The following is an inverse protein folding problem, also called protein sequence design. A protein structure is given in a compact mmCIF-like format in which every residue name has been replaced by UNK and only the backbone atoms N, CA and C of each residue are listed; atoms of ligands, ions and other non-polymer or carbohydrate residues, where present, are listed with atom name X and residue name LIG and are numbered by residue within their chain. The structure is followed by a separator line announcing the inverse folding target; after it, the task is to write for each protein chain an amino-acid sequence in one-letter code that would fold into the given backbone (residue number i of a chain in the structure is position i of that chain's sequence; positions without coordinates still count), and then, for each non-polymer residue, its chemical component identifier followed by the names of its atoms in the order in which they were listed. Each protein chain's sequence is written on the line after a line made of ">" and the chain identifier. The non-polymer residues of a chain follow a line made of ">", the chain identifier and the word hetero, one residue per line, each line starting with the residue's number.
data_IF_385705168708
#
_entry.id   IF_385705168708
#
_cell.length_a   1.000
_cell.length_b   1.000
_cell.length_c   1.000
_cell.angle_alpha   90.00
_cell.angle_beta   90.00
_cell.angle_gamma   90.00
#
_symmetry.space_group_name_H-M   'P 1'
#
loop_
_entity.id
_entity.type
_entity.pdbx_description
1 polymer ?
#
# COMPACT_ATOMS: atom_id res chain seq x y z
N UNK A 1 18.79 31.42 17.95
CA UNK A 1 18.74 30.92 16.64
C UNK A 1 18.88 30.06 15.65
N UNK A 2 20.04 29.29 15.72
CA UNK A 2 20.71 27.86 15.34
C UNK A 2 19.91 26.55 15.39
N UNK A 3 19.39 26.56 16.55
CA UNK A 3 18.67 25.34 16.81
C UNK A 3 17.28 25.03 15.91
N UNK A 4 16.77 25.87 15.68
CA UNK A 4 15.50 25.43 14.67
C UNK A 4 16.15 25.11 13.16
N UNK A 5 16.83 25.74 12.67
CA UNK A 5 18.04 25.34 11.38
C UNK A 5 18.02 24.15 10.87
N UNK A 6 19.34 23.51 12.08
CA UNK A 6 19.32 21.96 12.31
C UNK A 6 18.35 21.41 12.59
N UNK A 7 17.34 21.65 13.29
CA UNK A 7 15.98 20.78 13.19
C UNK A 7 15.15 20.54 11.80
N UNK A 8 14.74 21.79 11.17
CA UNK A 8 14.63 22.50 9.95
C UNK A 8 15.07 21.45 9.28
N UNK A 9 16.23 21.13 8.73
CA UNK A 9 17.24 20.65 8.01
C UNK A 9 17.23 19.05 8.37
N UNK A 10 17.05 18.14 9.04
CA UNK A 10 16.79 16.87 9.99
C UNK A 10 15.67 16.72 8.83
N UNK A 11 14.29 17.08 9.69
CA UNK A 11 12.80 16.84 9.01
C UNK A 11 12.81 16.69 7.86
N UNK A 12 13.67 18.21 6.98
CA UNK A 12 13.92 17.34 5.30
C UNK A 12 14.47 16.52 4.69
N UNK A 13 15.68 16.34 5.41
CA UNK A 13 16.24 14.73 4.96
C UNK A 13 15.28 14.05 5.42
N UNK A 14 14.91 13.78 6.62
CA UNK A 14 14.28 12.06 7.29
C UNK A 14 12.70 12.27 5.97
N UNK A 15 11.92 13.53 5.69
CA UNK A 15 11.04 13.52 4.91
C UNK A 15 11.00 13.18 3.53
N UNK A 16 12.38 13.68 2.91
CA UNK A 16 13.30 13.09 1.79
C UNK A 16 13.30 11.34 1.65
N UNK A 17 14.09 10.88 2.32
CA UNK A 17 14.48 9.12 2.87
C UNK A 17 12.78 8.59 2.85
N UNK A 18 11.74 9.29 3.32
CA UNK A 18 10.59 8.49 3.54
C UNK A 18 9.47 8.28 2.30
N UNK A 19 9.96 9.79 1.54
CA UNK A 19 9.14 9.81 0.36
C UNK A 19 9.68 8.89 -0.89
N UNK A 20 11.09 8.98 -0.65
CA UNK A 20 12.37 7.43 -1.93
C UNK A 20 11.53 6.25 -1.58
N UNK A 21 11.97 6.09 0.02
CA UNK A 21 11.51 4.88 0.63
C UNK A 21 10.40 4.26 -0.02
N UNK A 22 9.36 4.97 0.09
CA UNK A 22 7.80 5.03 -0.24
C UNK A 22 7.96 4.49 -1.84
N UNK A 23 8.36 5.02 -2.77
CA UNK A 23 8.39 5.17 -4.28
C UNK A 23 9.17 4.21 -4.54
N UNK A 24 10.20 3.17 -4.01
CA UNK A 24 10.58 1.96 -3.96
C UNK A 24 9.75 0.90 -3.71
N UNK A 25 9.57 0.92 -2.25
CA UNK A 25 8.67 0.12 -1.89
C UNK A 25 7.25 -0.10 -2.56
N UNK A 26 6.54 0.62 -2.73
CA UNK A 26 5.34 0.60 -3.46
C UNK A 26 5.95 -0.22 -5.09
N UNK A 27 7.23 0.05 -5.82
CA UNK A 27 7.23 -0.39 -6.71
C UNK A 27 7.99 -2.06 -6.63
N UNK A 28 8.41 -2.45 -5.39
CA UNK A 28 8.84 -4.18 -4.90
C UNK A 28 7.35 -4.35 -4.95
N UNK A 29 6.18 -3.93 -4.51
CA UNK A 29 5.34 -4.71 -3.92
C UNK A 29 4.61 -4.96 -5.34
N UNK A 30 4.44 -4.03 -6.61
CA UNK A 30 4.11 -4.49 -8.13
C UNK A 30 4.68 -5.73 -8.26
N UNK A 31 5.74 -5.45 -8.44
CA UNK A 31 6.89 -6.55 -8.89
C UNK A 31 6.72 -7.46 -8.23
N UNK A 32 6.94 -8.19 -7.08
CA UNK A 32 6.39 -9.42 -6.36
C UNK A 32 4.80 -9.58 -6.76
N UNK A 33 4.06 -8.73 -6.89
CA UNK A 33 2.77 -9.45 -7.21
C UNK A 33 2.56 -9.91 -8.78
N UNK A 34 3.36 -9.22 -9.86
CA UNK A 34 3.53 -9.41 -10.81
C UNK A 34 4.16 -10.83 -10.81
N UNK A 35 5.24 -11.05 -9.75
CA UNK A 35 6.10 -12.91 -10.22
C UNK A 35 4.65 -13.45 -9.21
N UNK A 36 4.33 -13.08 -8.69
CA UNK A 36 3.36 -14.12 -7.56
C UNK A 36 2.03 -14.52 -8.57
N UNK A 37 1.64 -13.40 -9.26
CA UNK A 37 0.73 -13.40 -10.36
C UNK A 37 0.90 -14.43 -11.38
N UNK A 38 1.85 -14.47 -12.20
CA UNK A 38 2.56 -14.96 -12.88
C UNK A 38 2.41 -16.17 -12.73
N UNK A 39 3.08 -17.02 -11.84
CA UNK A 39 3.79 -18.04 -10.86
C UNK A 39 2.01 -19.15 -11.00
N UNK A 40 0.97 -18.27 -10.20
CA UNK A 40 -0.31 -19.00 -10.18
C UNK A 40 -1.19 -18.64 -11.18
N UNK A 41 -1.10 -17.68 -12.01
CA UNK A 41 -2.18 -17.31 -12.87
C UNK A 41 -1.77 -17.89 -14.65
N UNK A 42 -0.62 -18.12 -14.17
CA UNK A 42 0.39 -17.76 -15.51
C UNK A 42 0.10 -16.72 -16.48
N UNK A 43 0.13 -15.87 -16.19
CA UNK A 43 -0.59 -14.13 -17.17
C UNK A 43 0.20 -13.99 -18.05
N UNK A 44 1.51 -14.47 -17.98
CA UNK A 44 2.22 -13.93 -19.21
C UNK A 44 2.13 -12.29 -19.94
N UNK A 45 3.41 -12.18 -20.92
CA UNK A 45 3.46 -10.75 -20.84
C UNK A 45 2.47 -9.97 -21.65
N UNK A 46 1.38 -10.41 -21.87
CA UNK A 46 -0.22 -9.43 -22.29
C UNK A 46 -0.78 -9.54 -21.04
N UNK A 47 -1.26 -10.49 -20.28
CA UNK A 47 -2.08 -9.93 -18.91
C UNK A 47 -1.12 -9.65 -17.82
N UNK A 48 0.01 -9.84 -17.71
CA UNK A 48 0.82 -8.94 -17.01
C UNK A 48 0.76 -7.45 -17.11
N UNK A 49 0.97 -6.81 -18.05
CA UNK A 49 0.46 -5.31 -18.44
C UNK A 49 -0.75 -5.20 -17.76
N UNK A 50 -2.14 -5.65 -17.88
CA UNK A 50 -3.45 -5.53 -17.56
C UNK A 50 -3.41 -5.68 -15.87
N UNK A 51 -2.29 -6.44 -15.60
CA UNK A 51 -2.58 -6.54 -13.98
C UNK A 51 -1.91 -5.43 -13.56
N UNK A 52 -0.38 -5.07 -13.88
CA UNK A 52 -0.28 -4.38 -13.71
C UNK A 52 -1.23 -2.69 -13.45
N UNK A 53 -1.03 -2.62 -14.69
CA UNK A 53 -2.65 -1.25 -14.32
C UNK A 53 -3.75 -1.26 -13.88
N UNK A 54 -4.38 -2.67 -13.56
CA UNK A 54 -5.49 -2.54 -12.13
C UNK A 54 -4.81 -2.71 -10.89
N UNK A 55 -4.01 -3.20 -10.74
CA UNK A 55 -3.19 -3.10 -9.12
C UNK A 55 -2.80 -1.23 -8.73
N UNK A 56 -1.80 -0.84 -9.96
CA UNK A 56 -1.69 0.51 -9.76
C UNK A 56 -2.64 1.69 -9.26
N UNK A 57 -4.22 0.98 -10.51
CA UNK A 57 -5.51 1.92 -9.86
C UNK A 57 -6.15 1.47 -8.67
N UNK A 58 -6.31 0.23 -8.27
CA UNK A 58 -6.63 -0.11 -6.67
C UNK A 58 -5.84 0.34 -5.67
N UNK A 59 -4.44 0.65 -5.93
CA UNK A 59 -3.48 1.13 -4.98
C UNK A 59 -3.95 2.64 -4.95
N UNK A 60 -4.32 3.27 -6.41
CA UNK A 60 -4.61 4.67 -6.21
C UNK A 60 -5.89 5.31 -5.20
N UNK A 61 -6.76 4.18 -6.17
CA UNK A 61 -7.94 4.37 -5.14
C UNK A 61 -8.17 4.44 -4.06
N UNK A 62 -7.26 2.97 -3.19
CA UNK A 62 -7.22 3.00 -1.96
C UNK A 62 -6.79 3.97 -1.28
N UNK A 63 -5.13 4.58 -1.74
CA UNK A 63 -4.72 5.66 -1.27
C UNK A 63 -5.32 7.03 -0.84
N UNK A 64 -6.61 7.39 -2.22
CA UNK A 64 -7.16 8.69 -2.01
C UNK A 64 -8.19 8.11 -1.25
N UNK A 65 -8.77 7.17 -1.13
CA UNK A 65 -9.96 6.89 -0.09
C UNK A 65 -9.58 7.13 1.55
N UNK A 66 -8.06 6.81 1.66
CA UNK A 66 -7.74 6.85 3.24
C UNK A 66 -7.04 8.18 2.94
N UNK A 67 -6.84 9.20 2.16
CA UNK A 67 -6.43 10.58 2.75
C UNK A 67 -7.87 11.39 2.71
N UNK A 68 -8.76 11.07 2.32
CA UNK A 68 -10.16 11.54 2.36
C UNK A 68 -11.38 11.19 2.82
N UNK A 69 -10.34 10.25 4.49
CA UNK A 69 -11.50 9.66 5.38
C UNK A 69 -10.86 10.38 7.18
N UNK A 70 -11.23 9.90 7.65
CA UNK A 70 -10.95 10.51 9.04
C UNK A 70 -9.54 10.02 9.39
N UNK A 71 -9.24 10.49 10.55
CA UNK A 71 -7.72 10.19 10.59
C UNK A 71 -7.76 8.80 11.16
N UNK A 72 -8.83 7.55 12.13
CA UNK A 72 -8.74 6.68 11.90
C UNK A 72 -8.99 5.46 11.10
N UNK A 73 -9.39 5.63 10.19
CA UNK A 73 -9.59 5.37 8.53
C UNK A 73 -11.07 4.14 8.67
N UNK A 74 -11.96 5.13 9.27
CA UNK A 74 -12.89 3.72 9.21
C UNK A 74 -13.47 3.71 8.49
N UNK A 75 -14.12 4.57 7.60
CA UNK A 75 -14.97 4.56 6.33
C UNK A 75 -13.69 3.53 5.53
N UNK A 76 -12.38 3.52 5.21
CA UNK A 76 -11.82 2.98 4.22
C UNK A 76 -11.34 1.71 4.72
N UNK A 77 -11.24 1.57 6.02
CA UNK A 77 -11.52 -0.38 6.24
C UNK A 77 -12.24 -0.47 6.50
N UNK A 78 -13.54 -0.31 6.43
CA UNK A 78 -15.02 -0.54 6.46
C UNK A 78 -15.29 -1.18 4.79
N UNK A 79 -15.11 -0.46 4.17
CA UNK A 79 -14.72 -0.33 2.49
C UNK A 79 -13.91 -1.50 1.96
N UNK A 80 -12.62 -1.30 1.97
CA UNK A 80 -11.81 -2.59 2.46
C UNK A 80 -12.30 -3.68 2.34
N UNK A 81 -12.71 -4.04 3.65
CA UNK A 81 -13.23 -5.16 4.04
C UNK A 81 -14.25 -5.60 3.50
N UNK A 82 -15.05 -4.69 3.18
CA UNK A 82 -16.83 -5.33 2.68
C UNK A 82 -16.17 -5.91 0.97
N UNK A 83 -15.09 -4.97 0.25
CA UNK A 83 -14.59 -5.62 -0.98
C UNK A 83 -14.23 -6.76 -0.98
N UNK A 84 -12.96 -6.86 0.06
CA UNK A 84 -11.93 -8.11 0.15
C UNK A 84 -12.81 -9.80 0.79
N UNK A 85 -13.73 -9.44 1.23
CA UNK A 85 -14.49 -10.15 2.30
C UNK A 85 -15.62 -11.09 0.68
N UNK A 86 -16.00 -10.18 -0.48
CA UNK A 86 -16.26 -10.98 -1.79
C UNK A 86 -15.60 -11.41 -2.32
N UNK A 87 -14.37 -11.06 -2.78
CA UNK A 87 -13.34 -11.49 -3.62
C UNK A 87 -12.73 -13.13 -2.24
N UNK A 88 -12.25 -12.74 -1.24
CA UNK A 88 -11.37 -13.74 -0.81
C UNK A 88 -12.00 -15.01 0.26
N UNK A 89 -13.34 -14.98 0.36
CA UNK A 89 -14.30 -15.93 0.51
C UNK A 89 -13.75 -16.45 2.34
N UNK A 90 -13.89 -17.52 2.27
CA UNK A 90 -13.61 -18.26 3.53
C UNK A 90 -12.16 -17.69 4.23
N UNK A 91 -11.31 -17.15 3.45
CA UNK A 91 -9.70 -17.20 3.49
C UNK A 91 -9.55 -15.47 3.91
N UNK A 92 -11.07 -14.67 4.02
CA UNK A 92 -10.76 -13.20 4.55
C UNK A 92 -10.50 -12.95 5.96
N UNK A 93 -9.33 -12.17 5.76
CA UNK A 93 -8.62 -11.57 7.48
C UNK A 93 -9.46 -10.28 7.19
N UNK A 94 -9.90 -9.98 8.49
CA UNK A 94 -10.17 -8.37 8.88
C UNK A 94 -9.38 -7.30 8.53
N UNK A 95 -9.16 -6.38 8.65
CA UNK A 95 -8.73 -5.48 8.52
C UNK A 95 -7.14 -5.41 9.73
N UNK A 96 -8.31 -5.12 10.45
CA UNK A 96 -7.02 -5.28 12.27
C UNK A 96 -6.28 -6.48 11.84
N UNK A 97 -6.42 -7.70 11.04
CA UNK A 97 -5.84 -8.62 11.56
C UNK A 97 -4.62 -8.76 9.72
N UNK A 98 -4.60 -7.46 9.41
CA UNK A 98 -3.97 -7.53 8.11
C UNK A 98 -2.90 -6.48 8.09
N UNK A 99 -3.55 -5.32 9.12
CA UNK A 99 -2.51 -4.12 9.55
C UNK A 99 -2.32 -4.27 10.71
N UNK A 100 -2.25 -5.40 11.29
CA UNK A 100 -1.62 -5.52 12.82
C UNK A 100 0.16 -5.66 12.69
N UNK A 101 0.45 -4.30 13.01
CA UNK A 101 1.73 -3.67 13.07
C UNK A 101 2.26 -4.34 14.43
N UNK A 102 2.09 -6.19 14.65
CA UNK A 102 2.77 -6.74 15.75
C UNK A 102 4.07 -6.24 15.46
N UNK A 103 4.81 -4.98 16.67
CA UNK A 103 5.95 -4.80 16.66
C UNK A 103 6.82 -6.13 16.45
N UNK A 104 7.43 -6.20 15.29
CA UNK A 104 8.73 -7.16 15.37
C UNK A 104 9.73 -6.75 14.05
N UNK A 105 10.83 -6.42 14.01
CA UNK A 105 11.68 -6.30 15.18
C UNK A 105 12.72 -5.37 14.72
#
# INVERSE_FOLDING_TARGET
>A
MAKNAHAAYIQRAVYQQVVQARATHTQMCLDAALIAANDVLQLGPGRAKEFADAYSQALTEIANMAVDDTRDLEYSKAKLDERLKQICGEHFVPWEGRYRCDGAG
#
